data_IF_737949472150
#
_entry.id   IF_737949472150
#
_cell.length_a   1.000
_cell.length_b   1.000
_cell.length_c   1.000
_cell.angle_alpha   90.00
_cell.angle_beta   90.00
_cell.angle_gamma   90.00
#
_symmetry.space_group_name_H-M   'P 1'
#
loop_
_entity.id
_entity.type
_entity.pdbx_description
1 polymer ?
#
# COMPACT_ATOMS: atom_id res chain seq x y z
N UNK A 1 -9.59 -5.95 1.99
CA UNK A 1 -9.49 -4.99 2.84
C UNK A 1 -10.67 -4.44 3.58
N UNK A 2 -11.87 -4.50 2.29
CA UNK A 2 -13.21 -4.74 3.06
C UNK A 2 -13.33 -5.76 4.18
N UNK A 3 -12.93 -7.38 3.81
CA UNK A 3 -13.48 -8.38 4.82
C UNK A 3 -12.84 -8.14 5.77
N UNK A 4 -11.46 -7.17 6.36
CA UNK A 4 -10.57 -7.08 7.28
C UNK A 4 -10.43 -5.76 7.77
N UNK A 5 -11.42 -5.12 7.85
CA UNK A 5 -11.88 -3.59 8.22
C UNK A 5 -10.97 -3.18 9.28
N UNK A 6 -11.00 -3.86 10.40
CA UNK A 6 -10.60 -3.70 11.35
C UNK A 6 -8.35 -3.86 11.45
N UNK A 7 -8.13 -4.17 10.49
CA UNK A 7 -6.98 -4.17 10.27
C UNK A 7 -6.41 -3.47 9.38
N UNK A 8 -6.80 -1.87 8.66
CA UNK A 8 -6.78 -0.92 7.88
C UNK A 8 -7.37 0.48 8.15
N UNK A 9 -8.47 0.05 8.38
CA UNK A 9 -9.38 1.93 9.34
C UNK A 9 -8.61 2.31 10.47
N UNK A 10 -7.77 1.94 11.43
CA UNK A 10 -7.00 2.69 12.85
C UNK A 10 -5.71 3.80 11.41
N UNK A 11 -5.84 3.02 10.33
CA UNK A 11 -4.02 3.07 9.99
C UNK A 11 -4.51 4.63 8.51
N UNK A 12 -5.82 4.81 8.21
CA UNK A 12 -6.14 5.65 7.25
C UNK A 12 -5.54 7.29 7.85
N UNK A 13 -4.94 7.85 6.81
CA UNK A 13 -5.39 9.29 7.81
C UNK A 13 -5.75 10.46 7.14
N UNK A 14 -6.70 11.39 8.22
CA UNK A 14 -7.40 12.33 7.31
C UNK A 14 -7.29 12.74 6.60
N UNK A 15 -5.86 13.06 6.16
CA UNK A 15 -5.24 13.69 4.81
C UNK A 15 -6.04 12.68 3.78
N UNK A 16 -6.10 11.71 3.82
CA UNK A 16 -6.38 10.38 2.06
C UNK A 16 -7.86 10.72 2.02
N UNK A 17 -8.76 11.15 3.26
CA UNK A 17 -10.15 11.60 2.84
C UNK A 17 -10.83 13.25 3.30
N UNK A 18 -9.94 13.71 4.01
CA UNK A 18 -10.12 15.29 3.87
C UNK A 18 -11.97 15.72 3.93
N UNK A 19 -12.69 15.57 5.02
CA UNK A 19 -13.85 16.20 4.92
C UNK A 19 -14.40 16.39 6.42
N UNK A 20 -14.38 17.44 6.86
CA UNK A 20 -15.09 17.83 7.91
C UNK A 20 -15.88 17.61 8.10
N UNK A 21 -15.86 16.94 9.47
CA UNK A 21 -17.22 16.45 10.12
C UNK A 21 -17.60 14.96 9.58
N UNK A 22 -16.92 14.20 8.99
CA UNK A 22 -17.31 12.81 8.37
C UNK A 22 -17.05 11.55 9.30
N UNK A 23 -18.06 11.02 9.56
CA UNK A 23 -17.34 9.94 10.80
C UNK A 23 -16.83 9.03 9.81
N UNK A 24 -16.33 8.04 11.16
CA UNK A 24 -15.06 6.82 10.58
C UNK A 24 -15.30 5.83 9.37
N UNK A 25 -16.88 5.34 9.10
CA UNK A 25 -17.09 5.06 8.14
C UNK A 25 -17.53 5.42 6.75
N UNK A 26 -17.71 6.90 7.12
CA UNK A 26 -17.79 7.79 5.65
C UNK A 26 -16.20 7.67 4.76
N UNK A 27 -15.37 7.91 5.69
CA UNK A 27 -13.81 8.13 5.28
C UNK A 27 -13.52 6.52 5.43
N UNK A 28 -13.84 5.70 5.59
CA UNK A 28 -13.48 4.37 5.38
C UNK A 28 -14.00 3.99 3.62
N UNK A 29 -15.60 4.48 3.44
CA UNK A 29 -15.80 4.00 2.25
C UNK A 29 -15.31 4.97 1.39
N UNK A 30 -14.84 5.93 1.35
CA UNK A 30 -14.26 7.53 0.76
C UNK A 30 -12.65 6.94 0.26
N UNK A 31 -12.01 6.06 1.39
CA UNK A 31 -10.86 5.37 1.03
C UNK A 31 -10.59 4.68 -0.20
N UNK A 32 -12.25 3.33 0.71
CA UNK A 32 -11.81 2.27 -0.21
C UNK A 32 -12.05 2.43 -2.37
N UNK A 33 -13.38 3.44 -2.03
CA UNK A 33 -13.58 4.34 -3.03
C UNK A 33 -12.52 5.04 -4.19
N UNK A 34 -11.32 5.08 -3.24
CA UNK A 34 -10.06 5.75 -4.42
C UNK A 34 -8.93 4.74 -4.57
N UNK A 35 -8.94 4.01 -3.66
CA UNK A 35 -8.30 2.64 -3.71
C UNK A 35 -8.61 1.81 -5.25
N UNK A 36 -9.87 1.70 -4.95
CA UNK A 36 -10.71 1.02 -6.24
C UNK A 36 -10.68 1.17 -7.32
N UNK A 37 -10.46 2.41 -7.72
CA UNK A 37 -10.04 3.16 -8.82
C UNK A 37 -8.96 3.45 -9.68
N UNK A 38 -8.51 3.79 -10.88
CA UNK A 38 -7.20 4.30 -11.28
C UNK A 38 -7.23 5.63 -11.33
N UNK A 39 -5.85 5.69 -10.90
CA UNK A 39 -5.78 7.67 -10.92
C UNK A 39 -6.37 8.47 -12.08
N UNK A 40 -6.29 8.17 -12.95
CA UNK A 40 -7.36 8.70 -14.37
C UNK A 40 -8.32 9.22 -14.01
N UNK A 41 -9.23 8.13 -13.50
CA UNK A 41 -10.71 8.44 -12.92
C UNK A 41 -11.15 8.67 -11.70
N UNK A 42 -10.32 9.30 -11.05
CA UNK A 42 -10.16 9.87 -9.63
C UNK A 42 -9.57 8.90 -8.57
N UNK A 43 -8.92 7.84 -9.04
CA UNK A 43 -8.80 7.07 -8.25
C UNK A 43 -7.24 7.61 -7.08
N UNK A 44 -6.55 7.10 -6.09
CA UNK A 44 -5.84 7.39 -5.52
C UNK A 44 -4.16 6.49 -5.71
N UNK A 45 -3.40 6.92 -5.60
CA UNK A 45 -2.29 5.72 -5.65
C UNK A 45 -2.07 5.35 -3.98
N UNK A 46 -1.78 4.12 -4.47
CA UNK A 46 -1.47 2.86 -3.00
C UNK A 46 -0.61 3.12 -2.44
N UNK A 47 -0.26 3.03 -0.49
CA UNK A 47 0.65 3.08 -0.11
C UNK A 47 1.09 1.79 0.47
N UNK A 48 1.66 1.96 2.20
CA UNK A 48 1.76 0.94 3.12
C UNK A 48 0.88 -0.49 3.16
N UNK A 49 -0.41 0.79 3.06
CA UNK A 49 -2.02 -0.16 3.58
C UNK A 49 -1.94 -1.57 2.29
N UNK A 50 -2.19 -1.00 1.11
CA UNK A 50 -2.46 -1.80 -0.16
C UNK A 50 -1.54 -2.84 0.10
N UNK A 51 -0.26 -2.56 -0.05
CA UNK A 51 0.98 -3.38 0.04
C UNK A 51 0.62 -4.41 1.29
N UNK A 52 0.76 -3.92 2.43
CA UNK A 52 0.14 -5.08 3.17
C UNK A 52 -1.20 -6.32 3.04
N UNK A 53 -2.28 -5.31 2.39
CA UNK A 53 -3.17 -6.52 1.76
C UNK A 53 -2.81 -6.82 0.89
N UNK A 54 -1.78 -7.03 0.07
CA UNK A 54 -1.17 -7.50 -1.17
C UNK A 54 -0.53 -8.78 -1.06
N UNK A 55 0.44 -8.46 0.44
CA UNK A 55 0.92 -9.08 0.97
C UNK A 55 -0.19 -10.14 1.84
N UNK A 56 -0.80 -10.27 2.17
CA UNK A 56 -2.03 -10.91 2.71
C UNK A 56 -2.80 -12.06 1.90
N UNK A 57 -3.45 -11.33 0.85
CA UNK A 57 -4.17 -11.79 -0.33
C UNK A 57 -3.04 -13.05 -0.92
N UNK A 58 -1.96 -12.55 -0.93
CA UNK A 58 -0.97 -13.49 -1.63
C UNK A 58 -0.40 -13.88 -0.56
N UNK A 59 -0.61 -13.99 0.52
CA UNK A 59 0.33 -14.75 1.52
C UNK A 59 1.92 -15.36 1.15
N UNK A 60 2.64 -13.56 0.35
CA UNK A 60 3.97 -13.54 -0.10
C UNK A 60 4.42 -12.13 0.99
N UNK A 61 5.50 -12.59 1.27
CA UNK A 61 6.50 -11.39 1.86
C UNK A 61 6.48 -10.31 0.50
N UNK A 62 6.69 -9.16 1.19
CA UNK A 62 6.48 -7.82 0.37
C UNK A 62 7.86 -7.29 0.43
N UNK A 63 9.33 -6.75 0.05
CA UNK A 63 10.08 -6.20 0.38
C UNK A 63 10.05 -4.69 -0.68
N UNK A 64 10.13 -4.12 0.04
CA UNK A 64 10.20 -2.11 -0.22
C UNK A 64 11.61 -1.68 -0.02
N UNK A 65 12.51 -1.63 -1.41
CA UNK A 65 13.78 -1.31 -1.36
C UNK A 65 13.18 0.62 -1.11
N UNK A 66 14.34 1.65 -0.33
CA UNK A 66 14.24 2.64 -0.44
C UNK A 66 15.48 3.27 -0.10
N UNK A 67 15.36 4.82 -0.34
CA UNK A 67 16.66 5.03 -0.33
C UNK A 67 17.67 4.85 1.51
N UNK A 68 16.59 4.82 2.45
CA UNK A 68 16.77 4.66 3.92
C UNK A 68 16.80 3.38 4.66
N UNK A 69 16.84 2.39 3.82
CA UNK A 69 17.06 0.86 3.59
C UNK A 69 15.32 0.62 3.14
N UNK A 70 14.76 -0.90 3.98
CA UNK A 70 14.46 -1.69 3.59
C UNK A 70 13.19 -2.24 4.25
N UNK A 71 12.08 -2.03 3.88
CA UNK A 71 10.35 -2.49 4.84
C UNK A 71 10.10 -3.78 4.05
N UNK A 72 9.98 -4.72 5.42
CA UNK A 72 9.62 -5.84 4.82
C UNK A 72 7.91 -6.37 5.09
N UNK A 73 6.84 -6.36 4.21
CA UNK A 73 5.41 -6.85 4.82
C UNK A 73 5.21 -8.14 4.50
N UNK A 74 4.38 -8.85 5.45
CA UNK A 74 4.02 -10.23 5.69
C UNK A 74 5.21 -11.04 5.41
N UNK A 75 5.75 -10.51 7.21
CA UNK A 75 7.45 -11.27 7.53
C UNK A 75 6.85 -12.76 7.80
N UNK A 76 5.48 -13.41 8.04
CA UNK A 76 4.74 -14.24 8.66
C UNK A 76 4.70 -15.36 7.50
N UNK A 77 5.37 -15.01 6.00
CA UNK A 77 5.11 -15.53 4.96
C UNK A 77 6.60 -16.15 4.22
N UNK A 78 7.27 -15.27 5.15
CA UNK A 78 8.91 -15.61 5.20
C UNK A 78 8.90 -17.45 4.65
N UNK A 79 9.59 -18.03 3.89
CA UNK A 79 9.36 -19.29 3.59
C UNK A 79 10.90 -19.65 2.96
N UNK A 80 11.73 -20.87 3.05
CA UNK A 80 12.82 -21.17 2.13
C UNK A 80 12.63 -21.63 0.92
N UNK A 81 11.33 -21.31 0.07
CA UNK A 81 11.21 -21.64 -0.87
C UNK A 81 10.39 -20.82 -1.59
N UNK A 82 10.22 -19.53 -1.11
CA UNK A 82 9.49 -18.98 -1.65
C UNK A 82 10.17 -17.29 -1.73
N UNK A 83 9.98 -16.80 -2.83
CA UNK A 83 10.60 -15.42 -3.04
C UNK A 83 9.68 -14.35 -2.33
N UNK A 84 10.05 -13.27 -2.19
CA UNK A 84 9.31 -12.05 -1.67
C UNK A 84 9.22 -11.23 -3.28
N UNK A 85 8.17 -10.82 -3.57
CA UNK A 85 7.72 -9.64 -3.65
C UNK A 85 8.88 -8.41 -3.80
N UNK A 86 9.61 -7.92 -4.84
CA UNK A 86 10.57 -7.50 -4.64
C UNK A 86 10.37 -5.93 -5.34
N UNK A 87 10.04 -4.56 -4.72
CA UNK A 87 10.05 -3.41 -5.20
C UNK A 87 10.70 -2.51 -5.04
N UNK A 88 11.25 -1.29 -5.44
CA UNK A 88 11.69 -0.27 -5.06
C UNK A 88 10.77 1.02 -4.78
N UNK A 89 10.79 1.86 -3.85
CA UNK A 89 10.43 2.96 -4.11
C UNK A 89 11.19 4.10 -4.06
N UNK A 90 10.89 5.06 -5.12
CA UNK A 90 11.57 6.42 -5.26
C UNK A 90 10.59 7.69 -5.12
N UNK A 91 11.31 8.68 -4.21
CA UNK A 91 10.80 9.70 -3.70
C UNK A 91 11.15 10.94 -4.78
N UNK A 92 11.81 10.74 -5.40
CA UNK A 92 13.05 12.24 -6.19
C UNK A 92 13.52 11.11 -7.40
N UNK A 93 12.17 10.27 -7.72
CA UNK A 93 12.52 9.63 -9.17
C UNK A 93 11.92 10.87 -10.80
N UNK A 94 12.88 11.32 -11.38
CA UNK A 94 12.76 12.27 -12.04
C UNK A 94 11.62 13.62 -11.81
N UNK A 95 10.89 14.21 -12.31
CA UNK A 95 9.90 14.78 -12.40
C UNK A 95 8.73 13.89 -11.53
N UNK A 96 8.36 13.04 -11.14
CA UNK A 96 7.78 11.83 -11.38
C UNK A 96 6.97 12.15 -10.06
N UNK A 97 7.89 12.41 -8.67
CA UNK A 97 8.07 12.39 -7.77
C UNK A 97 7.97 10.67 -6.92
N UNK A 98 6.99 10.64 -5.95
CA UNK A 98 6.89 9.09 -5.36
C UNK A 98 6.25 8.09 -6.63
N UNK A 99 6.83 6.88 -6.50
CA UNK A 99 7.15 6.06 -7.39
C UNK A 99 7.66 4.37 -7.07
N UNK A 100 6.45 3.73 -7.04
CA UNK A 100 7.24 2.14 -7.05
C UNK A 100 7.34 1.58 -8.33
N UNK A 101 8.40 0.64 -8.74
CA UNK A 101 9.01 0.10 -9.71
C UNK A 101 9.57 -2.16 -9.52
N UNK A 102 8.77 -2.46 -9.93
CA UNK A 102 9.41 -3.67 -9.37
C UNK A 102 10.57 -4.29 -9.71
N UNK A 103 10.87 -4.82 -9.16
CA UNK A 103 12.70 -4.96 -9.41
C UNK A 103 12.79 -6.66 -9.31
N UNK A 104 13.65 -7.58 -10.11
CA UNK A 104 13.97 -8.57 -9.93
C UNK A 104 15.29 -8.71 -9.23
N UNK A 105 16.02 -10.23 -8.49
CA UNK A 105 17.56 -9.97 -7.85
C UNK A 105 18.48 -9.47 -9.32
N UNK A 106 19.24 -8.87 -8.60
CA UNK A 106 21.01 -8.40 -9.63
C UNK A 106 20.98 -10.08 -9.40
#
# INVERSE_FOLDING_TARGET
MRDHADDFLPFIADTDVSEAGATSSEHWEKYLMGVERCAEVGGVWGGELELNAIANIYQKMVVVYKTDGERRLGEQYDAPHEHPLRIVFLRRAYHLGEHYNSTCNA
#
